data_IF_205958915298
#
_entry.id   IF_205958915298
#
_cell.length_a   1.000
_cell.length_b   1.000
_cell.length_c   1.000
_cell.angle_alpha   90.00
_cell.angle_beta   90.00
_cell.angle_gamma   90.00
#
_symmetry.space_group_name_H-M   'P 1'
#
loop_
_entity.id
_entity.type
_entity.pdbx_description
1 polymer ?
#
# COMPACT_ATOMS: atom_id res chain seq x y z
N UNK A 1 -9.99 49.83 3.62
CA UNK A 1 -9.24 49.31 2.03
C UNK A 1 -10.42 48.63 1.29
N UNK A 2 -10.28 48.54 0.05
CA UNK A 2 -11.31 48.25 -0.93
C UNK A 2 -11.29 46.59 -1.16
N UNK A 3 -12.33 46.19 -0.87
CA UNK A 3 -13.03 44.24 -0.77
C UNK A 3 -12.32 43.69 -1.92
N UNK A 4 -11.95 44.78 -3.29
CA UNK A 4 -11.50 44.32 -4.21
C UNK A 4 -10.11 43.36 -4.01
N UNK A 5 -9.51 44.43 -3.12
CA UNK A 5 -8.05 44.49 -2.78
C UNK A 5 -7.63 42.53 -1.79
N UNK A 6 -8.78 42.91 -0.86
CA UNK A 6 -8.58 41.50 0.01
C UNK A 6 -9.00 40.31 -0.66
N UNK A 7 -9.82 40.35 -1.63
CA UNK A 7 -10.32 39.27 -2.40
C UNK A 7 -8.96 38.60 -3.21
N UNK A 8 -8.15 39.62 -3.66
CA UNK A 8 -7.10 39.15 -4.74
C UNK A 8 -5.85 38.91 -4.03
N UNK A 9 -5.89 39.00 -2.30
CA UNK A 9 -4.63 38.70 -1.70
C UNK A 9 -5.35 37.41 -1.04
N UNK A 10 -6.38 37.27 -0.92
CA UNK A 10 -6.92 35.86 -0.47
C UNK A 10 -7.06 34.36 -1.40
N UNK A 11 -7.07 34.82 -2.46
CA UNK A 11 -7.01 33.76 -3.69
C UNK A 11 -5.87 33.83 -4.19
N UNK A 12 -4.81 34.67 -4.25
CA UNK A 12 -3.47 34.48 -4.62
C UNK A 12 -2.65 33.55 -2.80
N UNK A 13 -3.30 33.96 -1.90
CA UNK A 13 -2.15 32.90 -0.82
C UNK A 13 -2.81 31.42 -1.24
N UNK A 14 -4.26 31.22 -1.40
CA UNK A 14 -4.83 29.89 -1.48
C UNK A 14 -4.13 29.24 -2.59
N UNK A 15 -3.78 29.69 -3.94
CA UNK A 15 -2.90 28.96 -5.19
C UNK A 15 -1.80 28.65 -4.51
N UNK A 16 -1.06 29.72 -3.61
CA UNK A 16 0.31 29.54 -3.29
C UNK A 16 0.22 28.64 -2.47
N UNK A 17 -0.69 28.09 -1.12
CA UNK A 17 -0.65 27.17 -0.65
C UNK A 17 -1.48 25.84 -1.21
N UNK A 18 -1.95 25.74 -2.41
CA UNK A 18 -2.21 24.35 -2.90
C UNK A 18 -1.33 24.12 -4.15
N UNK A 19 -0.51 25.57 -4.33
CA UNK A 19 0.88 24.96 -5.18
C UNK A 19 1.90 24.15 -4.09
N UNK A 20 2.22 24.70 -2.96
CA UNK A 20 2.78 23.96 -2.17
C UNK A 20 2.71 22.46 -1.74
N UNK A 21 1.35 22.56 -1.17
CA UNK A 21 0.73 20.88 -1.31
C UNK A 21 1.30 20.57 -2.13
N UNK A 22 0.83 20.85 -3.88
CA UNK A 22 1.07 20.05 -4.50
C UNK A 22 2.43 19.13 -4.64
N UNK A 23 3.83 20.21 -4.44
CA UNK A 23 5.06 20.18 -4.34
C UNK A 23 5.03 19.08 -3.38
N UNK A 24 4.71 18.84 -2.25
CA UNK A 24 4.99 18.01 -1.11
C UNK A 24 4.09 16.67 -1.50
N UNK A 25 2.94 16.54 -2.51
CA UNK A 25 2.37 15.71 -2.32
C UNK A 25 3.30 14.82 -3.86
N UNK A 26 3.79 15.14 -4.82
CA UNK A 26 4.72 14.58 -5.86
C UNK A 26 5.80 13.84 -5.13
N UNK A 27 6.32 14.43 -3.87
CA UNK A 27 7.60 14.30 -2.91
C UNK A 27 7.22 12.83 -2.23
N UNK A 28 5.67 12.43 -1.61
CA UNK A 28 4.94 11.23 -1.23
C UNK A 28 5.31 10.34 -1.92
N UNK A 29 6.71 9.56 -2.34
CA UNK A 29 5.87 8.02 -3.00
C UNK A 29 5.95 7.51 -1.16
N UNK A 30 5.50 6.77 -0.99
CA UNK A 30 5.71 5.45 -0.44
C UNK A 30 6.55 4.95 0.24
N UNK A 31 7.26 4.42 0.93
CA UNK A 31 8.44 4.04 1.50
C UNK A 31 9.15 2.88 0.24
N UNK A 32 9.60 2.11 -0.37
CA UNK A 32 10.10 1.01 -1.03
C UNK A 32 9.98 0.01 -0.51
N UNK A 33 9.37 -0.70 -0.12
CA UNK A 33 9.46 -2.49 0.78
C UNK A 33 10.71 -2.79 0.67
N UNK A 34 11.61 -3.17 1.35
CA UNK A 34 12.77 -4.08 1.22
C UNK A 34 12.31 -5.39 2.53
N UNK A 35 11.95 -5.89 2.14
CA UNK A 35 11.50 -7.54 2.88
C UNK A 35 12.19 -7.65 4.25
N UNK A 36 14.00 -7.87 3.96
CA UNK A 36 14.64 -7.78 4.82
C UNK A 36 14.77 -6.47 6.28
N UNK A 37 14.31 -5.15 5.85
CA UNK A 37 13.78 -4.28 7.01
C UNK A 37 12.92 -4.21 7.39
N UNK A 38 11.93 -5.51 7.13
CA UNK A 38 10.40 -5.40 7.68
C UNK A 38 10.27 -5.09 9.19
N UNK A 39 11.39 -5.25 9.69
CA UNK A 39 11.41 -4.99 11.38
C UNK A 39 11.49 -4.00 11.81
N UNK A 40 12.18 -2.81 10.77
CA UNK A 40 12.02 -1.35 11.21
C UNK A 40 11.18 -0.62 11.09
N UNK A 41 10.37 -1.19 10.18
CA UNK A 41 8.79 -0.78 9.60
C UNK A 41 7.43 -1.09 10.44
N UNK A 42 7.67 -1.08 11.38
CA UNK A 42 6.49 -1.41 12.23
C UNK A 42 5.60 -0.22 12.21
N UNK A 43 4.38 -0.52 12.09
CA UNK A 43 2.87 0.55 11.83
C UNK A 43 3.47 1.78 10.83
N UNK A 44 4.33 0.98 10.22
CA UNK A 44 4.26 1.87 8.37
C UNK A 44 3.29 1.06 7.54
N UNK A 45 2.68 1.77 6.75
CA UNK A 45 1.97 1.62 5.25
C UNK A 45 3.16 1.43 4.28
N UNK A 46 3.41 0.47 3.66
CA UNK A 46 4.19 0.04 2.36
C UNK A 46 3.30 -0.56 1.39
N UNK A 47 3.95 0.18 0.05
CA UNK A 47 3.44 -0.73 -1.00
C UNK A 47 4.91 -1.86 -1.66
N UNK A 48 4.13 -3.34 -1.52
CA UNK A 48 4.39 -4.42 -1.86
C UNK A 48 4.37 -4.90 -3.41
N UNK A 49 4.99 -5.35 -4.56
CA UNK A 49 5.19 -5.95 -5.19
C UNK A 49 5.89 -7.25 -5.58
N UNK A 50 5.00 -8.23 -6.24
CA UNK A 50 5.60 -9.02 -5.79
C UNK A 50 4.87 -10.71 -6.59
N UNK A 51 5.38 -11.90 -6.24
CA UNK A 51 4.08 -12.96 -7.20
C UNK A 51 3.96 -13.60 -5.83
N UNK A 52 2.68 -14.39 -6.19
CA UNK A 52 2.09 -14.92 -5.30
C UNK A 52 2.29 -16.50 -5.01
N UNK A 53 2.93 -16.84 -3.90
CA UNK A 53 3.88 -18.20 -4.23
C UNK A 53 2.73 -19.45 -3.43
N UNK A 54 2.05 -18.74 -2.48
CA UNK A 54 1.22 -19.31 -1.54
C UNK A 54 -0.37 -19.08 -1.05
N UNK A 55 -1.58 -19.47 -1.38
CA UNK A 55 -3.05 -18.89 -0.45
C UNK A 55 -3.12 -19.68 0.12
N UNK A 56 -3.74 -19.65 1.50
CA UNK A 56 -4.41 -20.29 2.30
C UNK A 56 -5.67 -19.49 2.81
N UNK A 57 -6.71 -20.12 1.89
CA UNK A 57 -7.95 -19.41 2.49
C UNK A 57 -8.70 -19.77 3.86
N UNK A 58 -9.19 -19.18 4.86
CA UNK A 58 -10.03 -19.24 5.73
C UNK A 58 -11.54 -18.41 5.37
N UNK A 59 -12.23 -18.42 6.55
CA UNK A 59 -14.24 -18.22 5.84
C UNK A 59 -13.19 -16.12 6.52
N UNK A 60 -12.85 -16.07 7.10
CA UNK A 60 -12.57 -14.54 7.61
C UNK A 60 -11.31 -14.30 7.31
N UNK A 61 -10.82 -14.53 6.51
CA UNK A 61 -8.79 -13.88 6.19
C UNK A 61 -8.61 -14.86 5.24
N UNK A 62 -7.22 -14.48 4.30
CA UNK A 62 -7.09 -14.91 3.25
C UNK A 62 -4.94 -14.77 4.02
N UNK A 63 -4.25 -16.26 3.78
CA UNK A 63 -2.77 -16.28 4.36
C UNK A 63 -2.16 -16.21 3.14
N UNK A 64 -1.25 -15.28 2.74
CA UNK A 64 -0.40 -14.85 1.31
C UNK A 64 0.95 -15.25 1.53
N UNK A 65 1.36 -16.16 0.98
CA UNK A 65 3.31 -15.55 1.23
C UNK A 65 3.39 -15.23 -0.54
N UNK A 66 3.70 -13.74 -0.63
CA UNK A 66 4.29 -13.20 -1.47
C UNK A 66 5.78 -12.98 -1.71
N UNK A 67 6.20 -13.22 -3.25
CA UNK A 67 7.49 -12.88 -2.59
C UNK A 67 8.30 -11.85 -3.55
N UNK A 68 8.83 -10.69 -3.23
CA UNK A 68 8.92 -9.68 -3.64
C UNK A 68 10.16 -9.85 -4.77
N UNK A 69 9.59 -8.61 -5.92
CA UNK A 69 10.35 -9.18 -7.16
C UNK A 69 11.82 -8.26 -6.84
N UNK A 70 11.77 -7.58 -6.10
CA UNK A 70 13.35 -6.58 -5.92
C UNK A 70 14.50 -7.18 -5.47
N UNK A 71 14.01 -8.10 -3.98
CA UNK A 71 15.10 -8.93 -3.86
C UNK A 71 14.78 -10.26 -3.22
N UNK A 72 13.37 -10.62 -3.74
CA UNK A 72 13.32 -12.07 -4.02
C UNK A 72 12.81 -12.64 -2.56
N UNK A 73 12.49 -11.93 -1.29
CA UNK A 73 12.13 -12.05 -0.29
C UNK A 73 10.56 -12.61 -0.10
N UNK A 74 10.78 -13.99 0.75
CA UNK A 74 8.55 -14.27 0.84
C UNK A 74 8.38 -13.64 2.64
N UNK A 75 7.72 -12.85 1.72
CA UNK A 75 6.65 -11.70 2.60
C UNK A 75 5.21 -12.70 3.15
N UNK A 76 5.10 -12.84 4.29
CA UNK A 76 3.68 -13.37 4.68
C UNK A 76 2.75 -11.86 4.57
N UNK A 77 1.14 -11.86 4.18
CA UNK A 77 0.22 -11.08 4.02
C UNK A 77 -0.70 -11.51 4.27
N UNK A 78 -1.51 -10.70 5.05
CA UNK A 78 -3.03 -11.13 5.69
C UNK A 78 -4.17 -9.99 4.91
N UNK A 79 -4.98 -10.62 4.39
CA UNK A 79 -5.93 -9.98 3.98
C UNK A 79 -7.34 -10.47 4.68
N UNK A 80 -8.10 -9.43 4.75
CA UNK A 80 -9.34 -9.66 5.64
C UNK A 80 -10.31 -9.39 4.53
N UNK A 81 -11.30 -10.49 4.90
CA UNK A 81 -12.17 -10.95 3.76
C UNK A 81 -13.55 -9.92 4.45
N UNK A 82 -13.69 -8.91 3.76
CA UNK A 82 -14.72 -7.63 4.15
C UNK A 82 -16.29 -8.01 3.27
N UNK A 83 -16.27 -9.60 3.06
CA UNK A 83 -17.66 -9.47 2.17
C UNK A 83 -17.67 -8.87 0.78
N UNK A 84 -17.00 -8.08 0.29
CA UNK A 84 -17.05 -7.57 -1.13
C UNK A 84 -15.53 -7.89 -1.25
N UNK A 85 -14.48 -8.93 -1.09
CA UNK A 85 -13.68 -9.33 -1.89
C UNK A 85 -12.82 -10.46 -2.25
N UNK A 86 -14.01 -11.11 -3.06
CA UNK A 86 -14.01 -12.45 -3.48
C UNK A 86 -12.19 -12.12 -4.21
N UNK A 87 -11.54 -12.58 -3.91
CA UNK A 87 -9.57 -12.78 -4.31
C UNK A 87 -9.40 -13.97 -4.83
N UNK A 88 -9.87 -14.13 -6.29
CA UNK A 88 -9.38 -15.46 -6.88
C UNK A 88 -7.95 -15.02 -6.89
N UNK A 89 -7.48 -15.34 -6.03
CA UNK A 89 -5.65 -15.47 -6.15
C UNK A 89 -5.06 -16.94 -6.91
N UNK A 90 -4.55 -16.63 -8.03
CA UNK A 90 -3.71 -17.66 -8.79
C UNK A 90 -2.29 -17.62 -8.21
N UNK A 91 -1.89 -19.23 -7.77
CA UNK A 91 -0.54 -19.11 -7.62
C UNK A 91 0.06 -18.57 -8.66
N UNK A 92 1.62 -18.13 -8.54
CA UNK A 92 2.22 -17.17 -9.87
C UNK A 92 1.71 -16.32 -10.50
N UNK A 93 0.39 -15.64 -9.77
CA UNK A 93 0.18 -14.63 -10.08
C UNK A 93 1.24 -13.16 -9.83
N UNK A 94 1.59 -12.51 -10.47
CA UNK A 94 1.76 -11.15 -9.93
C UNK A 94 0.98 -9.68 -9.07
N UNK A 95 1.09 -9.39 -8.01
CA UNK A 95 0.26 -8.89 -7.16
C UNK A 95 1.12 -7.80 -6.54
N UNK A 96 0.19 -6.67 -6.42
CA UNK A 96 0.45 -5.25 -5.64
C UNK A 96 -0.38 -5.52 -4.35
N UNK A 97 0.39 -5.00 -3.07
CA UNK A 97 -0.16 -4.94 -2.03
C UNK A 97 0.28 -3.52 -1.46
N UNK A 98 -1.06 -3.16 -0.78
CA UNK A 98 -1.02 -2.12 -0.30
C UNK A 98 -1.66 -2.12 1.37
N UNK A 99 -0.43 -2.09 2.44
CA UNK A 99 -1.12 -2.77 3.59
C UNK A 99 -0.21 -1.86 4.75
N UNK A 100 -0.36 -2.43 6.07
CA UNK A 100 0.51 -2.00 7.36
C UNK A 100 1.90 -2.84 7.54
N UNK A 101 2.63 -2.52 7.68
CA UNK A 101 3.07 -3.59 8.68
C UNK A 101 3.12 -3.76 10.13
N UNK A 102 2.54 -4.84 10.36
CA UNK A 102 2.56 -5.81 11.88
C UNK A 102 2.92 -6.75 12.43
N UNK A 103 4.23 -6.51 13.46
CA UNK A 103 3.91 -8.02 14.11
C UNK A 103 3.07 -8.70 14.86
N UNK A 104 3.02 -9.89 14.33
CA UNK A 104 1.95 -10.56 14.90
C UNK A 104 2.56 -12.14 15.43
N UNK A 105 2.45 -12.79 16.66
CA UNK A 105 3.21 -14.28 16.82
C UNK A 105 4.51 -13.64 16.96
N UNK A 106 5.22 -12.72 16.77
CA UNK A 106 6.55 -12.91 16.64
C UNK A 106 7.06 -12.70 15.41
N UNK A 107 6.68 -12.55 14.60
CA UNK A 107 6.87 -12.77 12.91
C UNK A 107 6.19 -11.54 12.38
N UNK A 108 7.07 -10.70 11.47
CA UNK A 108 6.17 -9.51 10.67
C UNK A 108 6.00 -10.24 9.72
N UNK A 109 4.27 -9.19 9.34
CA UNK A 109 3.83 -9.42 8.25
C UNK A 109 2.85 -8.25 8.16
N UNK A 110 2.74 -8.23 6.24
CA UNK A 110 1.59 -7.17 6.22
C UNK A 110 0.00 -7.23 6.23
N UNK A 111 -0.88 -6.37 6.76
CA UNK A 111 -1.97 -6.75 6.81
C UNK A 111 -2.75 -5.70 5.80
N UNK A 112 -2.83 -6.39 4.69
CA UNK A 112 -3.28 -5.71 3.48
C UNK A 112 -4.98 -4.97 3.28
N UNK A 113 -4.59 -3.84 3.45
CA UNK A 113 -6.11 -3.17 2.67
C UNK A 113 -6.27 -3.01 1.48
N UNK A 114 -5.66 -3.27 0.61
CA UNK A 114 -5.68 -3.20 -0.96
C UNK A 114 -5.04 -4.22 -1.37
N UNK A 115 -5.59 -5.45 -2.57
CA UNK A 115 -5.06 -6.39 -3.22
C UNK A 115 -5.49 -5.90 -4.46
N UNK A 116 -4.32 -5.15 -5.55
CA UNK A 116 -4.42 -5.58 -6.99
C UNK A 116 -3.37 -6.80 -7.80
N UNK A 117 -4.43 -7.62 -8.43
CA UNK A 117 -3.78 -8.36 -9.58
C UNK A 117 -3.28 -7.61 -10.87
N UNK A 118 -1.87 -7.92 -11.48
CA UNK A 118 -1.72 -7.51 -12.12
C UNK A 118 -1.39 -8.48 -13.28
N UNK A 119 -2.16 -9.45 -13.32
CA UNK A 119 -2.39 -10.49 -14.51
C UNK A 119 -3.56 -10.23 -15.37
N UNK A 120 -3.42 -9.94 -16.30
CA UNK A 120 -4.84 -9.66 -17.22
C UNK A 120 -4.75 -10.96 -17.97
N UNK A 121 -6.17 -11.55 -17.61
CA UNK A 121 -6.47 -12.73 -17.98
C UNK A 121 -5.75 -13.19 -20.17
N UNK A 122 -5.44 -14.36 -20.02
CA UNK A 122 -5.72 -14.73 -20.98
C UNK A 122 -5.70 -16.65 -20.84
#
# INVERSE_FOLDING_TARGET
MNEQTMLKLSLGASLIGLFGLFIVSQNTSLPDFDGNQISQMDGRTVMLTGELLKSTESEKMAKLTVREQKYGHEVPVLVFKDGKTNLSLNIGSIVVIVGDIRKSQGKYSIIAEKVKILDGQV
#
